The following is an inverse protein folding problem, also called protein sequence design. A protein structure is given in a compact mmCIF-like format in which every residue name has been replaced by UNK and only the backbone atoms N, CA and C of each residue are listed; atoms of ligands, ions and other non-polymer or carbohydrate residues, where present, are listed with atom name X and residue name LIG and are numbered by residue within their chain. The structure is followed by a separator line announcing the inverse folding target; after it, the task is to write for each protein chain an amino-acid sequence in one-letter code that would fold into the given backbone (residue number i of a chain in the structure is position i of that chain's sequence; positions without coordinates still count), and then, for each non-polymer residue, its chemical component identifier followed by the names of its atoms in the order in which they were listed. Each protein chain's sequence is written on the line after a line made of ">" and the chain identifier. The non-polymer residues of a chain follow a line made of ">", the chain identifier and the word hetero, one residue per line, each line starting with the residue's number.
data_IF_225736013516
#
_entry.id   IF_225736013516
#
_cell.length_a   1.000
_cell.length_b   1.000
_cell.length_c   1.000
_cell.angle_alpha   90.00
_cell.angle_beta   90.00
_cell.angle_gamma   90.00
#
_symmetry.space_group_name_H-M   'P 1'
#
loop_
_entity.id
_entity.type
_entity.pdbx_description
1 polymer ?
#
# COMPACT_ATOMS: atom_id res chain seq x y z
N UNK A 1 11.10 -9.74 -12.10
CA UNK A 1 10.31 -9.31 -12.47
C UNK A 1 9.96 -8.78 -12.60
N UNK A 2 10.33 -9.22 -13.96
CA UNK A 2 9.88 -8.24 -14.13
C UNK A 2 9.82 -7.49 -14.40
N UNK A 3 9.70 -7.33 -14.69
CA UNK A 3 9.58 -6.44 -15.39
C UNK A 3 9.06 -5.86 -15.66
N UNK A 4 9.30 -4.90 -15.93
CA UNK A 4 8.81 -4.12 -16.20
C UNK A 4 8.09 -3.97 -16.80
N UNK A 5 7.75 -5.08 -16.92
CA UNK A 5 7.19 -4.68 -17.70
C UNK A 5 6.51 -4.83 -17.97
N UNK A 6 6.79 -5.05 -17.91
CA UNK A 6 5.73 -4.85 -18.48
C UNK A 6 5.46 -4.59 -18.61
N UNK A 7 5.13 -4.05 -18.69
CA UNK A 7 4.71 -3.01 -18.88
C UNK A 7 3.36 -2.60 -19.14
N UNK A 8 3.49 -2.01 -19.73
CA UNK A 8 2.42 -0.74 -19.65
C UNK A 8 1.33 -0.94 -20.06
N UNK A 9 0.71 -2.21 -20.61
CA UNK A 9 -0.74 -2.48 -20.30
C UNK A 9 -0.85 -3.84 -19.07
N UNK A 10 -0.10 -3.79 -18.50
CA UNK A 10 -0.52 -5.19 -17.48
C UNK A 10 -0.44 -3.25 -16.12
N UNK A 11 -0.05 -2.41 -16.46
CA UNK A 11 0.46 -1.14 -15.32
C UNK A 11 -0.87 -1.09 -14.85
N UNK A 12 -2.45 -0.52 -15.22
CA UNK A 12 -3.22 -0.61 -14.65
C UNK A 12 -3.70 -1.20 -13.24
N UNK A 13 -3.60 -2.82 -13.52
CA UNK A 13 -3.66 -3.46 -12.69
C UNK A 13 -2.40 -3.42 -11.77
N UNK A 14 -1.40 -3.53 -12.31
CA UNK A 14 0.09 -3.46 -11.50
C UNK A 14 0.12 -1.92 -10.49
N UNK A 15 -0.68 -1.04 -10.75
CA UNK A 15 -0.93 0.11 -10.57
C UNK A 15 -1.89 0.12 -9.18
N UNK A 16 -3.02 -0.73 -9.20
CA UNK A 16 -3.81 -0.99 -7.99
C UNK A 16 -3.11 -1.77 -7.12
N UNK A 17 -2.20 -2.60 -7.47
CA UNK A 17 -1.51 -3.19 -6.26
C UNK A 17 -0.14 -2.77 -6.00
N UNK A 18 0.68 -1.91 -6.52
CA UNK A 18 1.11 -0.88 -6.04
C UNK A 18 0.58 0.04 -5.21
N UNK A 19 -0.26 0.44 -5.37
CA UNK A 19 -0.76 1.69 -4.27
C UNK A 19 -1.42 0.76 -3.42
N UNK A 20 -2.20 -0.40 -3.58
CA UNK A 20 -1.84 -1.33 -2.22
C UNK A 20 -1.11 -1.53 -1.33
N UNK A 21 -0.15 -1.49 -1.84
CA UNK A 21 1.27 -1.78 -1.10
C UNK A 21 1.87 -0.82 -0.59
N UNK A 22 1.77 0.23 -0.90
CA UNK A 22 2.02 1.99 -0.53
C UNK A 22 0.87 2.26 0.24
N UNK A 23 -0.18 2.10 0.12
CA UNK A 23 -0.68 2.28 1.56
C UNK A 23 -0.62 1.67 2.79
N UNK A 24 -0.70 0.32 2.46
CA UNK A 24 0.07 -0.47 3.81
C UNK A 24 1.16 -0.04 4.29
N UNK A 25 2.18 0.60 3.38
CA UNK A 25 3.39 0.91 3.80
C UNK A 25 3.08 2.12 4.16
N UNK A 26 2.58 3.01 3.86
CA UNK A 26 2.52 4.19 4.79
C UNK A 26 1.52 4.15 6.12
N UNK A 27 0.83 3.29 6.10
CA UNK A 27 0.08 2.96 6.97
C UNK A 27 0.62 2.65 8.29
N UNK A 28 1.49 2.15 8.13
CA UNK A 28 2.96 1.40 9.27
C UNK A 28 3.61 2.55 8.85
N UNK A 29 4.85 2.63 8.53
CA UNK A 29 5.60 3.75 8.84
C UNK A 29 5.65 4.97 7.95
N UNK A 30 4.59 5.84 7.78
CA UNK A 30 4.03 6.84 7.27
C UNK A 30 4.73 8.18 8.36
N UNK A 31 4.22 7.72 9.82
CA UNK A 31 4.84 8.79 10.70
C UNK A 31 6.48 8.74 11.07
N UNK A 32 7.13 7.59 10.28
CA UNK A 32 8.64 7.90 10.03
C UNK A 32 9.06 9.15 9.15
N UNK A 33 8.24 9.28 8.64
CA UNK A 33 8.44 10.22 7.52
C UNK A 33 8.17 11.97 7.84
N UNK A 34 8.76 12.92 7.67
CA UNK A 34 8.65 14.42 7.95
C UNK A 34 7.43 15.02 7.63
N UNK A 35 6.91 15.86 8.33
CA UNK A 35 5.36 16.75 7.70
C UNK A 35 4.96 16.50 6.57
N UNK A 36 6.16 17.46 5.54
CA UNK A 36 6.19 17.64 4.24
C UNK A 36 6.71 16.25 3.63
N UNK A 37 7.73 15.78 3.87
CA UNK A 37 7.09 14.35 3.05
C UNK A 37 5.86 13.67 3.34
N UNK A 38 5.48 13.80 4.09
CA UNK A 38 4.13 12.79 4.68
C UNK A 38 2.82 13.54 3.44
N UNK A 39 3.03 14.74 3.65
CA UNK A 39 1.80 15.69 3.00
C UNK A 39 2.30 14.91 1.60
N UNK A 40 3.62 15.23 0.61
CA UNK A 40 3.56 15.31 -0.68
C UNK A 40 3.20 13.51 -1.02
N UNK A 41 3.52 12.97 0.33
CA UNK A 41 3.24 11.34 -0.33
C UNK A 41 1.76 11.34 -0.20
N UNK A 42 0.58 12.07 0.46
CA UNK A 42 -0.32 11.47 1.09
C UNK A 42 -0.83 12.12 -0.72
N UNK A 43 -0.82 13.11 -0.74
CA UNK A 43 -1.25 14.26 -1.88
C UNK A 43 -1.27 13.18 -2.91
N UNK A 44 -0.22 12.06 -3.35
CA UNK A 44 -0.02 11.87 -4.43
C UNK A 44 -1.06 10.10 -4.36
N UNK A 45 -0.70 9.74 -3.57
CA UNK A 45 -1.30 8.42 -3.25
C UNK A 45 -2.88 8.07 -2.70
N UNK A 46 -3.22 9.11 -1.66
CA UNK A 46 -4.25 8.86 -1.05
C UNK A 46 -5.69 9.87 -1.84
N UNK A 47 -4.76 11.31 -2.24
CA UNK A 47 -5.55 12.12 -3.23
C UNK A 47 -5.26 12.26 -4.58
N UNK A 48 -4.92 11.12 -5.29
CA UNK A 48 -4.35 11.15 -6.79
C UNK A 48 -4.07 11.95 -6.93
N UNK A 49 -3.21 13.27 -6.63
CA UNK A 49 -2.98 14.14 -7.41
C UNK A 49 -1.69 14.18 -8.26
N UNK A 50 -1.71 14.79 -9.34
CA UNK A 50 -0.61 14.66 -10.16
C UNK A 50 0.64 15.28 -9.77
N UNK A 51 1.93 15.09 -10.49
CA UNK A 51 2.80 15.05 -9.99
C UNK A 51 3.23 17.00 -10.60
N UNK A 52 2.20 17.54 -11.32
CA UNK A 52 2.15 18.64 -11.83
C UNK A 52 1.23 19.27 -11.07
N UNK A 53 0.37 18.87 -10.28
CA UNK A 53 -0.47 19.46 -9.08
C UNK A 53 0.23 19.72 -8.02
N UNK A 54 0.71 18.60 -7.39
CA UNK A 54 1.80 18.88 -6.30
C UNK A 54 2.68 19.95 -6.36
N UNK A 55 3.20 20.06 -7.26
CA UNK A 55 4.59 20.97 -7.89
C UNK A 55 4.08 22.28 -8.00
N UNK A 56 2.78 22.10 -8.05
CA UNK A 56 2.14 23.73 -8.14
C UNK A 56 1.92 24.16 -6.95
N UNK A 57 1.59 23.51 -6.22
CA UNK A 57 0.90 23.83 -4.62
C UNK A 57 2.02 23.65 -3.61
N UNK A 58 3.32 23.11 -3.83
CA UNK A 58 4.43 23.10 -3.21
C UNK A 58 5.54 23.81 -3.78
N UNK A 59 5.33 24.82 -4.90
CA UNK A 59 6.39 25.59 -5.44
C UNK A 59 7.62 25.12 -5.87
N UNK A 60 7.71 23.70 -6.59
CA UNK A 60 8.94 23.16 -6.75
C UNK A 60 9.01 22.48 -7.94
N UNK A 61 9.82 22.02 -8.76
CA UNK A 61 9.54 21.28 -9.97
C UNK A 61 9.27 20.16 -9.98
N UNK A 62 8.36 19.17 -11.06
CA UNK A 62 7.83 18.08 -11.19
C UNK A 62 8.78 16.86 -10.99
N UNK A 63 10.08 17.19 -11.16
CA UNK A 63 10.85 16.30 -11.00
C UNK A 63 11.10 16.27 -9.74
N UNK A 64 11.28 17.53 -8.70
CA UNK A 64 11.21 17.70 -7.72
C UNK A 64 10.31 17.01 -7.04
N UNK A 65 9.26 16.47 -7.04
CA UNK A 65 8.12 15.84 -6.52
C UNK A 65 8.21 14.36 -7.10
N UNK A 66 8.05 14.13 -8.22
CA UNK A 66 8.89 12.78 -8.62
C UNK A 66 10.11 12.26 -7.22
N UNK A 67 11.28 13.09 -7.32
CA UNK A 67 12.18 12.15 -6.73
C UNK A 67 11.91 12.24 -4.84
N UNK A 68 10.93 13.35 -4.76
CA UNK A 68 10.60 13.16 -3.11
C UNK A 68 9.54 12.23 -3.37
N UNK A 69 9.13 11.40 -3.85
CA UNK A 69 7.76 10.16 -3.72
C UNK A 69 9.05 9.06 -3.95
N UNK A 70 9.74 9.14 -4.46
CA UNK A 70 10.56 7.80 -4.67
C UNK A 70 11.66 7.95 -3.54
N UNK A 71 12.26 9.06 -2.88
CA UNK A 71 12.60 9.01 -1.56
C UNK A 71 11.65 8.16 -0.32
N UNK A 72 10.92 8.82 -0.57
CA UNK A 72 9.78 8.24 0.84
C UNK A 72 9.35 6.97 0.43
N UNK A 73 9.22 6.78 -0.70
CA UNK A 73 8.71 5.13 -0.67
C UNK A 73 9.83 4.44 -0.75
N UNK A 74 11.24 4.67 -1.01
CA UNK A 74 12.51 3.79 -0.69
C UNK A 74 12.54 3.42 0.85
N UNK A 75 12.61 4.82 1.46
CA UNK A 75 12.54 4.83 3.01
C UNK A 75 11.55 3.91 3.50
N UNK A 76 10.21 4.01 3.26
CA UNK A 76 8.82 2.66 3.63
C UNK A 76 9.64 1.36 3.21
N UNK A 77 9.97 1.09 2.29
CA UNK A 77 10.26 -0.43 1.62
C UNK A 77 11.47 -0.83 2.43
N UNK A 78 12.43 0.16 2.62
CA UNK A 78 13.70 -0.13 3.55
C UNK A 78 13.17 -0.33 4.94
N UNK A 79 12.34 0.06 5.32
CA UNK A 79 11.46 -0.45 6.97
C UNK A 79 10.97 -1.46 6.99
N UNK A 80 10.39 -1.37 5.77
CA UNK A 80 9.26 -2.96 5.62
C UNK A 80 10.22 -4.04 5.64
N UNK A 81 11.57 -4.14 4.81
CA UNK A 81 12.72 -4.82 4.85
C UNK A 81 13.22 -5.23 6.23
N UNK A 82 13.14 -4.42 7.10
CA UNK A 82 13.64 -4.75 8.35
C UNK A 82 12.75 -5.07 9.26
N UNK A 83 11.73 -4.45 9.24
CA UNK A 83 10.86 -4.64 10.28
C UNK A 83 9.58 -5.61 10.03
N UNK A 84 9.49 -5.72 8.89
CA UNK A 84 7.99 -6.99 7.96
C UNK A 84 7.12 -6.66 8.81
N UNK A 85 7.01 -5.65 9.65
CA UNK A 85 4.92 -5.26 9.93
C UNK A 85 4.11 -5.48 9.24
N UNK A 86 4.54 -5.02 7.83
CA UNK A 86 3.33 -4.83 6.67
C UNK A 86 2.92 -7.12 6.26
N UNK A 87 4.38 -7.16 6.26
CA UNK A 87 4.38 -8.89 5.75
C UNK A 87 3.49 -9.56 6.81
N UNK A 88 3.68 -9.29 8.03
CA UNK A 88 3.01 -10.04 9.21
C UNK A 88 1.56 -9.51 9.77
N UNK A 89 1.03 -8.29 9.17
CA UNK A 89 0.12 -8.16 9.09
C UNK A 89 -0.82 -8.55 8.24
N UNK A 90 -0.53 -8.61 7.13
CA UNK A 90 -1.01 -9.89 6.11
C UNK A 90 -0.92 -11.31 6.06
N UNK A 91 -0.25 -11.86 6.70
CA UNK A 91 -0.19 -13.33 7.21
C UNK A 91 -0.96 -13.32 8.09
N UNK A 92 -1.64 -12.49 9.16
CA UNK A 92 -2.22 -12.58 10.54
C UNK A 92 -3.99 -12.30 9.44
N UNK A 93 -3.70 -11.41 8.66
CA UNK A 93 -5.36 -11.31 8.41
C UNK A 93 -5.38 -12.34 7.47
N UNK A 94 -4.84 -13.00 6.60
CA UNK A 94 -5.01 -14.25 5.78
C UNK A 94 -5.45 -15.21 6.76
N UNK A 95 -4.88 -15.62 8.11
CA UNK A 95 -5.14 -16.92 9.65
C UNK A 95 -6.89 -16.37 9.75
N UNK A 96 -6.57 -15.02 9.78
CA UNK A 96 -8.06 -14.42 10.74
C UNK A 96 -9.18 -14.96 9.92
N UNK A 97 -8.98 -14.98 8.35
CA UNK A 97 -9.52 -14.94 7.45
C UNK A 97 -10.23 -16.51 7.36
N UNK A 98 -9.19 -17.29 7.18
CA UNK A 98 -9.01 -18.50 7.06
C UNK A 98 -9.94 -18.91 8.46
N UNK A 99 -9.67 -18.66 10.21
CA UNK A 99 -9.96 -18.97 11.25
C UNK A 99 -12.16 -18.43 10.62
N UNK A 100 -12.04 -17.27 10.59
CA UNK A 100 -13.51 -17.04 9.94
C UNK A 100 -14.03 -18.12 9.06
N UNK A 101 -13.92 -18.63 8.16
CA UNK A 101 -14.81 -19.37 6.61
C UNK A 101 -14.27 -20.52 7.53
N UNK A 102 -13.77 -20.79 8.67
CA UNK A 102 -13.72 -22.45 9.32
C UNK A 102 -14.76 -22.23 10.00
N UNK A 103 -15.18 -21.20 11.00
CA UNK A 103 -16.17 -21.12 11.67
C UNK A 103 -17.39 -21.05 11.34
N UNK A 104 -17.49 -20.29 10.01
CA UNK A 104 -18.95 -20.40 9.40
C UNK A 104 -19.12 -21.38 8.79
N UNK A 105 -18.25 -22.48 8.36
CA UNK A 105 -18.63 -23.79 8.10
C UNK A 105 -18.79 -25.24 9.19
N UNK A 106 -18.48 -24.04 9.96
CA UNK A 106 -18.64 -25.15 11.77
C UNK A 106 -20.43 -24.93 11.60
N UNK A 107 -20.41 -23.65 11.26
CA UNK A 107 -21.95 -22.95 12.05
C UNK A 107 -22.74 -23.29 11.03
N UNK A 108 -22.59 -24.02 9.53
CA UNK A 108 -23.50 -24.39 9.29
C UNK A 108 -23.97 -25.71 9.01
N UNK A 109 -22.95 -26.50 9.34
CA UNK A 109 -22.97 -27.86 9.52
C UNK A 109 -23.55 -28.50 10.48
N UNK A 110 -23.41 -27.32 11.42
CA UNK A 110 -24.22 -27.41 12.86
C UNK A 110 -25.60 -27.14 12.54
N UNK A 111 -25.97 -26.02 12.08
CA UNK A 111 -27.71 -25.97 11.42
C UNK A 111 -28.30 -26.56 10.86
N UNK A 112 -27.65 -27.37 9.80
CA UNK A 112 -28.02 -28.18 9.38
C UNK A 112 -28.07 -29.51 9.88
N UNK A 113 -26.89 -30.21 11.13
CA UNK A 113 -27.30 -30.86 11.80
C UNK A 113 -28.78 -31.22 12.54
N UNK A 114 -29.05 -29.91 12.94
CA UNK A 114 -30.21 -29.44 13.89
C UNK A 114 -31.37 -29.36 13.36
N UNK A 115 -31.21 -29.09 11.87
CA UNK A 115 -32.81 -29.11 11.32
C UNK A 115 -32.75 -30.40 10.85
#
# INVERSE_FOLDING_TARGET
>A
MTPAFACVKVSKVIDVEEKLEQTYLYDFYGELLNEHQRQIYEDFVFNDLSLGEIASEEGISRQGVADMIKRCSRKLSDYEKKLHLVEKFLSIKQDVEEIHSLTQKFHESKDEKWS
#
